data_IF_094342916725
#
_entry.id   IF_094342916725
#
_cell.length_a   1.000
_cell.length_b   1.000
_cell.length_c   1.000
_cell.angle_alpha   90.00
_cell.angle_beta   90.00
_cell.angle_gamma   90.00
#
_symmetry.space_group_name_H-M   'P 1'
#
loop_
_entity.id
_entity.type
_entity.pdbx_description
1 polymer ?
#
# COMPACT_ATOMS: atom_id res chain seq x y z
N UNK A 1 1.51 -1.31 6.08
CA UNK A 1 1.57 -0.06 6.20
C UNK A 1 3.30 1.13 5.97
N UNK A 2 2.81 1.62 5.25
CA UNK A 2 4.71 2.29 5.20
C UNK A 2 4.54 3.53 5.79
N UNK A 3 5.87 3.43 6.67
CA UNK A 3 6.41 4.85 7.13
C UNK A 3 5.69 5.44 7.87
N UNK A 4 5.75 5.33 9.66
CA UNK A 4 5.34 6.07 10.68
C UNK A 4 6.10 6.12 11.21
N UNK A 5 6.39 7.66 11.76
CA UNK A 5 7.49 8.14 13.03
C UNK A 5 7.17 7.22 14.27
N UNK A 6 8.23 7.47 14.94
CA UNK A 6 8.26 6.80 16.29
C UNK A 6 7.18 7.15 16.76
N UNK A 7 6.24 5.98 16.99
CA UNK A 7 4.96 5.82 17.01
C UNK A 7 4.46 5.17 18.64
N UNK A 8 4.05 6.18 19.31
CA UNK A 8 3.15 5.84 20.35
C UNK A 8 1.45 5.82 19.88
N UNK A 9 1.36 4.11 20.26
CA UNK A 9 -0.33 4.04 19.59
C UNK A 9 -0.93 4.58 21.47
N UNK A 10 -1.60 4.95 21.54
CA UNK A 10 -2.79 5.05 22.88
C UNK A 10 -3.62 4.19 22.73
N UNK A 11 -4.56 3.29 23.44
CA UNK A 11 -5.42 2.75 23.50
C UNK A 11 -6.62 4.16 23.76
N UNK A 12 -7.63 3.54 23.82
CA UNK A 12 -9.24 4.38 24.50
C UNK A 12 -9.13 4.12 25.83
N UNK A 13 -7.90 3.59 26.83
CA UNK A 13 -8.02 3.86 28.32
C UNK A 13 -7.16 4.34 28.86
N UNK A 14 -5.93 5.33 27.48
CA UNK A 14 -5.01 5.97 27.73
C UNK A 14 -3.33 5.08 27.87
N UNK A 15 -3.91 4.02 27.65
CA UNK A 15 -2.47 2.98 27.54
C UNK A 15 -1.70 3.20 26.35
N UNK A 16 -0.50 3.64 26.60
CA UNK A 16 0.58 3.93 25.91
C UNK A 16 1.55 2.80 25.37
N UNK A 17 1.39 2.41 23.90
CA UNK A 17 2.27 0.94 23.17
C UNK A 17 2.95 1.95 22.11
N UNK A 18 4.52 1.90 22.15
CA UNK A 18 5.45 1.65 21.84
C UNK A 18 5.63 0.75 20.46
N UNK A 19 5.78 1.27 19.31
CA UNK A 19 5.92 0.82 18.07
C UNK A 19 7.84 0.43 18.61
N UNK A 20 8.21 -0.56 17.59
CA UNK A 20 10.06 -0.38 17.59
C UNK A 20 9.66 0.20 16.11
N UNK A 21 11.32 0.53 16.15
CA UNK A 21 11.54 1.63 15.00
C UNK A 21 12.73 0.33 14.22
N UNK A 22 12.53 0.12 13.33
CA UNK A 22 13.28 -0.70 12.05
C UNK A 22 13.91 0.20 10.84
N UNK A 23 13.50 1.17 10.49
CA UNK A 23 13.84 2.15 9.67
C UNK A 23 14.39 3.79 10.04
N UNK A 24 15.81 3.83 10.71
CA UNK A 24 15.78 4.88 11.30
C UNK A 24 14.88 5.35 12.20
N UNK A 25 14.44 6.39 12.80
CA UNK A 25 13.47 6.79 13.82
C UNK A 25 11.90 6.19 13.76
N UNK A 26 11.98 5.72 12.25
CA UNK A 26 10.64 4.88 11.69
C UNK A 26 10.15 4.13 11.92
N UNK A 27 8.65 3.54 11.63
CA UNK A 27 8.05 2.26 11.72
C UNK A 27 7.75 1.83 10.44
N UNK A 28 8.35 0.96 9.69
CA UNK A 28 8.14 0.37 8.78
C UNK A 28 7.15 -0.89 8.14
N UNK A 29 6.05 -1.26 7.31
CA UNK A 29 6.07 -2.54 7.34
C UNK A 29 5.67 -3.42 8.43
N UNK A 30 4.99 -3.10 9.17
CA UNK A 30 4.83 -3.41 10.61
C UNK A 30 5.85 -4.20 11.10
N UNK A 31 7.27 -3.11 11.64
CA UNK A 31 8.48 -3.70 12.12
C UNK A 31 9.08 -4.97 11.61
N UNK A 32 10.29 -5.68 12.34
CA UNK A 32 10.89 -6.47 12.07
C UNK A 32 10.07 -8.31 12.05
N UNK A 33 9.14 -8.39 12.48
CA UNK A 33 8.29 -9.41 12.48
C UNK A 33 7.39 -9.22 11.76
N UNK A 34 6.91 -7.67 10.85
CA UNK A 34 5.97 -7.61 10.23
C UNK A 34 5.55 -9.01 9.02
N UNK A 35 3.96 -8.80 8.29
CA UNK A 35 3.29 -9.94 8.37
C UNK A 35 4.14 -10.58 7.22
N UNK A 36 4.86 -10.15 6.53
CA UNK A 36 5.81 -9.94 4.68
C UNK A 36 6.98 -11.24 5.55
N UNK A 37 7.34 -11.48 6.77
CA UNK A 37 8.04 -12.10 7.26
C UNK A 37 7.16 -13.22 8.45
N UNK A 38 6.36 -13.08 8.70
CA UNK A 38 5.59 -14.05 9.37
C UNK A 38 5.55 -15.61 8.38
N UNK A 39 5.61 -16.75 8.74
CA UNK A 39 4.88 -18.04 8.70
C UNK A 39 3.59 -17.88 8.63
N UNK A 40 3.07 -18.24 7.37
CA UNK A 40 1.44 -18.29 7.16
C UNK A 40 1.24 -19.62 7.03
N UNK A 41 -0.03 -20.23 8.01
CA UNK A 41 -0.69 -21.80 7.41
C UNK A 41 -1.55 -21.51 6.56
N UNK A 42 -1.54 -22.61 5.63
CA UNK A 42 -2.52 -22.44 4.41
C UNK A 42 -3.71 -23.43 4.97
N UNK A 43 -4.46 -22.42 5.34
CA UNK A 43 -6.14 -22.92 5.95
C UNK A 43 -6.99 -23.95 4.80
N UNK A 44 -7.42 -23.09 3.43
CA UNK A 44 -7.30 -23.81 2.64
C UNK A 44 -6.83 -23.51 1.04
N UNK A 45 -6.93 -24.72 -0.11
CA UNK A 45 -6.16 -24.49 -1.04
C UNK A 45 -7.51 -25.07 -2.55
N UNK A 46 -7.56 -24.57 -3.62
CA UNK A 46 -7.86 -25.50 -4.41
C UNK A 46 -7.26 -24.72 -6.00
N UNK A 47 -7.53 -25.56 -6.95
CA UNK A 47 -6.88 -24.57 -8.83
C UNK A 47 -6.80 -23.37 -8.66
N UNK A 48 -7.44 -22.73 -7.82
CA UNK A 48 -7.48 -21.29 -8.38
C UNK A 48 -7.95 -20.57 -6.76
N UNK A 49 -7.70 -21.00 -5.80
CA UNK A 49 -7.73 -20.58 -4.31
C UNK A 49 -6.83 -20.52 -3.81
N UNK A 50 -6.30 -19.97 -3.02
CA UNK A 50 -5.38 -19.72 -1.68
C UNK A 50 -6.06 -18.95 -0.42
N UNK A 51 -6.12 -19.94 0.65
CA UNK A 51 -6.07 -18.96 2.39
C UNK A 51 -5.16 -19.80 3.20
N UNK A 52 -4.90 -18.28 3.31
CA UNK A 52 -3.92 -18.37 4.37
C UNK A 52 -4.04 -17.66 5.94
N UNK A 53 -3.61 -18.11 6.77
CA UNK A 53 -4.01 -17.28 8.16
C UNK A 53 -2.50 -17.04 8.82
N UNK A 54 -2.18 -16.07 9.60
CA UNK A 54 -1.14 -15.97 10.73
C UNK A 54 -1.61 -15.26 12.22
N UNK A 55 -1.00 -15.42 12.82
CA UNK A 55 -1.40 -14.90 14.18
C UNK A 55 -0.32 -13.50 14.43
N UNK A 56 -0.59 -12.62 14.80
CA UNK A 56 0.30 -11.47 15.26
C UNK A 56 -0.08 -11.25 16.77
N UNK A 57 1.04 -11.93 17.65
CA UNK A 57 0.54 -11.69 19.15
C UNK A 57 0.46 -10.32 19.97
N UNK A 58 -0.11 -10.40 20.99
CA UNK A 58 0.15 -9.35 21.73
C UNK A 58 1.07 -8.40 22.09
N UNK A 59 2.09 -7.52 22.12
CA UNK A 59 3.07 -6.59 21.87
C UNK A 59 4.14 -7.25 20.67
N UNK A 60 3.67 -7.79 20.04
CA UNK A 60 4.17 -8.14 18.66
C UNK A 60 4.78 -7.19 18.27
N UNK A 61 6.51 -6.64 17.87
CA UNK A 61 6.78 -5.24 17.16
C UNK A 61 6.04 -3.91 17.94
N UNK A 62 4.84 -4.52 19.37
CA UNK A 62 4.25 -3.35 19.97
C UNK A 62 3.28 -2.95 19.98
N UNK A 63 2.43 -3.98 19.05
CA UNK A 63 1.16 -4.20 18.69
C UNK A 63 0.23 -4.12 20.13
N UNK A 64 -0.75 -3.67 20.07
CA UNK A 64 -1.59 -4.37 21.44
C UNK A 64 -2.84 -5.44 20.67
N UNK A 65 -3.10 -6.70 21.27
CA UNK A 65 -4.04 -7.48 20.69
C UNK A 65 -3.34 -8.69 20.53
N UNK A 66 -3.95 -10.00 20.31
CA UNK A 66 -3.70 -11.11 19.56
C UNK A 66 -4.71 -10.85 18.71
N UNK A 67 -3.84 -10.10 17.43
CA UNK A 67 -4.63 -10.06 15.56
C UNK A 67 -4.64 -11.42 15.13
N UNK A 68 -5.36 -12.13 14.85
CA UNK A 68 -6.04 -13.13 13.43
C UNK A 68 -5.91 -12.36 12.26
N UNK A 69 -5.02 -12.74 11.18
CA UNK A 69 -5.15 -12.16 9.96
C UNK A 69 -5.40 -13.03 9.09
N UNK A 70 -6.28 -13.61 7.92
CA UNK A 70 -6.62 -14.46 7.00
C UNK A 70 -6.63 -13.21 5.62
N UNK A 71 -5.45 -13.80 4.73
CA UNK A 71 -5.71 -13.11 3.29
C UNK A 71 -6.18 -14.60 2.31
N UNK A 72 -7.27 -14.37 1.72
CA UNK A 72 -7.32 -15.24 0.32
C UNK A 72 -7.07 -14.28 -1.00
N UNK A 73 -7.04 -15.36 -1.22
CA UNK A 73 -6.22 -15.07 -2.82
C UNK A 73 -7.61 -15.92 -4.02
N UNK A 74 -8.05 -15.00 -5.03
CA UNK A 74 -8.93 -16.39 -5.62
C UNK A 74 -8.71 -15.47 -7.40
N UNK A 75 -8.61 -16.59 -8.39
CA UNK A 75 -8.54 -16.11 -9.33
C UNK A 75 -9.85 -17.20 -10.57
N UNK A 76 -10.48 -15.73 -10.87
CA UNK A 76 -11.56 -16.15 -11.79
C UNK A 76 -11.22 -16.53 -12.96
N UNK A 77 -12.40 -17.40 -13.66
CA UNK A 77 -11.94 -17.71 -15.32
C UNK A 77 -11.99 -16.39 -16.04
N UNK A 78 -12.50 -14.93 -15.79
CA UNK A 78 -12.39 -13.81 -16.62
C UNK A 78 -11.31 -13.54 -16.07
N UNK A 79 -9.71 -13.60 -15.87
CA UNK A 79 -8.95 -13.35 -15.26
C UNK A 79 -9.00 -12.50 -14.08
N UNK A 80 -9.58 -12.16 -12.94
CA UNK A 80 -9.50 -11.47 -12.28
C UNK A 80 -9.02 -11.76 -10.81
N UNK A 81 -8.28 -11.95 -10.07
CA UNK A 81 -7.47 -11.97 -9.45
C UNK A 81 -8.29 -10.96 -7.64
N UNK A 82 -8.81 -11.80 -6.98
CA UNK A 82 -8.78 -11.32 -5.98
C UNK A 82 -8.33 -11.20 -4.73
N UNK A 83 -7.71 -9.99 -4.39
CA UNK A 83 -7.11 -10.74 -2.40
C UNK A 83 -7.98 -9.64 -1.45
N UNK A 84 -8.24 -10.44 -0.78
CA UNK A 84 -9.25 -10.26 0.49
C UNK A 84 -8.61 -10.34 1.41
N UNK A 85 -8.45 -9.35 2.72
CA UNK A 85 -7.63 -9.61 3.99
C UNK A 85 -8.94 -9.61 4.75
N UNK A 86 -9.28 -10.08 5.46
CA UNK A 86 -9.75 -10.39 7.05
C UNK A 86 -9.45 -10.24 8.48
N UNK A 87 -9.47 -9.84 9.22
CA UNK A 87 -9.08 -9.77 10.21
C UNK A 87 -9.77 -9.34 11.73
N UNK A 88 -9.08 -10.15 12.84
CA UNK A 88 -10.23 -9.92 13.90
C UNK A 88 -9.03 -9.67 14.99
N UNK A 89 -9.11 -8.79 16.49
CA UNK A 89 -8.57 -9.02 17.21
C UNK A 89 -8.92 -8.72 18.76
N UNK A 90 -8.41 -9.45 19.51
CA UNK A 90 -9.11 -9.10 20.97
C UNK A 90 -9.13 -7.93 22.09
N UNK A 91 -8.64 -6.83 21.18
CA UNK A 91 -8.10 -5.27 21.73
C UNK A 91 -8.38 -4.79 20.73
N UNK A 92 -8.42 -3.41 20.75
CA UNK A 92 -8.33 -2.59 20.03
C UNK A 92 -7.19 -2.48 19.45
N UNK A 93 -6.25 -2.48 18.03
CA UNK A 93 -5.50 -2.20 17.59
C UNK A 93 -4.96 -1.95 16.59
N UNK A 94 -3.74 -1.46 15.60
CA UNK A 94 -3.68 -0.82 14.48
C UNK A 94 -3.82 -2.36 13.14
N UNK A 95 -4.64 -1.49 11.95
CA UNK A 95 -4.45 -3.00 10.55
C UNK A 95 -4.02 -2.17 9.51
N UNK A 96 -3.43 -1.78 8.55
CA UNK A 96 -3.58 -1.40 7.49
C UNK A 96 -2.86 -2.21 6.21
N UNK A 97 -3.30 -3.32 6.09
CA UNK A 97 -2.71 -4.16 4.97
C UNK A 97 -2.87 -4.16 3.86
N UNK A 98 -1.49 -4.11 2.82
CA UNK A 98 -1.93 -4.06 1.68
C UNK A 98 -0.79 -5.30 0.76
N UNK A 99 -1.18 -5.43 -0.60
CA UNK A 99 -0.27 -6.41 -1.39
C UNK A 99 0.78 -5.59 -1.88
N UNK A 100 2.36 -5.69 -1.74
CA UNK A 100 3.34 -5.41 -2.06
C UNK A 100 3.86 -5.77 -3.40
N UNK A 101 3.01 -5.75 -4.38
CA UNK A 101 3.42 -6.60 -5.66
C UNK A 101 3.85 -5.96 -6.73
N UNK A 102 5.55 -6.37 -6.98
CA UNK A 102 5.60 -5.45 -8.69
C UNK A 102 5.09 -6.16 -9.32
N UNK A 103 4.72 -4.73 -10.59
CA UNK A 103 4.39 -5.03 -11.66
C UNK A 103 5.58 -4.67 -12.42
N UNK A 104 5.66 -4.97 -14.05
CA UNK A 104 6.54 -5.04 -15.03
C UNK A 104 5.56 -5.68 -16.15
N UNK A 105 4.67 -5.14 -16.94
CA UNK A 105 4.12 -5.67 -17.97
C UNK A 105 4.47 -6.03 -19.31
N UNK A 106 5.70 -6.02 -19.15
CA UNK A 106 6.75 -6.49 -20.07
C UNK A 106 8.10 -6.64 -20.14
N UNK A 107 8.05 -7.91 -19.76
CA UNK A 107 9.52 -8.47 -19.30
C UNK A 107 10.63 -8.65 -20.66
N UNK A 108 10.60 -7.96 -21.70
CA UNK A 108 11.27 -7.60 -22.30
C UNK A 108 12.11 -6.63 -21.82
N UNK A 109 11.60 -5.56 -21.37
CA UNK A 109 11.58 -3.90 -20.71
C UNK A 109 12.12 -4.14 -19.48
N UNK A 110 13.59 -3.85 -19.44
CA UNK A 110 14.32 -3.62 -17.85
C UNK A 110 13.56 -2.74 -17.09
N UNK A 111 13.07 -1.85 -17.54
CA UNK A 111 11.95 -0.78 -16.77
C UNK A 111 10.65 -0.42 -17.41
N UNK A 112 10.12 -0.13 -16.15
CA UNK A 112 8.82 0.54 -16.02
C UNK A 112 8.31 2.09 -16.47
N UNK A 113 9.23 2.78 -17.15
CA UNK A 113 9.49 3.84 -17.12
C UNK A 113 8.37 3.98 -18.83
N UNK A 114 8.31 3.35 -19.42
CA UNK A 114 7.28 3.33 -20.75
C UNK A 114 5.95 3.07 -20.41
N UNK A 115 5.68 2.70 -19.22
CA UNK A 115 4.65 2.02 -18.99
C UNK A 115 3.51 3.09 -18.87
N UNK A 116 1.90 2.94 -19.06
CA UNK A 116 1.23 4.26 -18.89
C UNK A 116 0.16 3.65 -17.68
N UNK A 117 -0.05 4.88 -17.18
CA UNK A 117 -0.95 4.78 -15.69
C UNK A 117 -2.11 5.57 -15.82
N UNK A 118 -2.86 5.76 -14.93
CA UNK A 118 -4.00 6.23 -14.75
C UNK A 118 -4.17 5.91 -13.54
N UNK A 119 -4.33 7.02 -12.47
CA UNK A 119 -5.08 6.49 -11.23
C UNK A 119 -6.32 7.35 -10.59
N UNK A 120 -7.48 7.20 -10.34
CA UNK A 120 -8.97 8.03 -9.88
C UNK A 120 -8.20 8.84 -9.04
N UNK A 121 -7.57 9.86 -9.19
CA UNK A 121 -7.09 10.17 -7.90
C UNK A 121 -7.24 12.36 -8.24
N UNK A 122 -7.56 13.18 -7.34
CA UNK A 122 -7.53 14.46 -7.76
C UNK A 122 -6.14 15.03 -7.06
N UNK A 123 -6.15 13.92 -5.63
CA UNK A 123 -5.10 14.42 -4.95
C UNK A 123 -4.01 13.03 -4.47
N UNK A 124 -2.67 13.76 -3.88
CA UNK A 124 -1.80 12.89 -2.67
C UNK A 124 -1.84 13.69 -1.93
N UNK A 125 -0.81 12.62 -0.90
CA UNK A 125 -0.45 13.19 0.40
C UNK A 125 1.18 13.87 0.28
N UNK A 126 1.17 14.51 0.74
CA UNK A 126 2.61 15.56 0.51
C UNK A 126 3.34 14.71 2.05
N UNK A 127 5.01 13.99 1.71
CA UNK A 127 5.70 13.56 2.53
C UNK A 127 6.75 14.57 2.80
N UNK A 128 7.28 14.38 4.15
CA UNK A 128 8.34 15.14 4.65
C UNK A 128 10.08 14.42 3.85
N UNK A 129 10.96 15.21 4.27
CA UNK A 129 11.93 13.81 3.67
C UNK A 129 12.48 12.91 4.53
N UNK A 130 11.91 12.35 5.80
CA UNK A 130 11.42 11.48 5.79
C UNK A 130 10.69 9.92 5.40
N UNK A 131 9.98 10.58 4.02
CA UNK A 131 8.68 9.81 3.29
C UNK A 131 7.99 9.76 4.00
N UNK A 132 7.49 10.13 5.50
CA UNK A 132 6.61 10.26 6.44
C UNK A 132 5.00 11.26 5.28
N UNK A 133 4.03 10.87 5.50
CA UNK A 133 2.99 11.97 5.07
C UNK A 133 2.86 13.18 6.09
N UNK A 134 2.80 14.01 5.71
CA UNK A 134 2.65 15.64 6.32
C UNK A 134 1.26 15.70 7.14
N UNK A 135 0.08 15.13 6.11
CA UNK A 135 -1.14 15.19 6.76
C UNK A 135 -1.54 16.36 5.70
N UNK A 136 -1.24 17.23 4.96
CA UNK A 136 -1.45 17.73 3.72
C UNK A 136 -1.55 16.84 2.62
N UNK A 137 -2.95 17.53 1.84
CA UNK A 137 -3.41 16.80 0.73
C UNK A 137 -2.84 18.02 -0.25
N UNK A 138 -2.54 17.50 -1.11
CA UNK A 138 -1.66 18.28 -2.81
C UNK A 138 -2.31 17.73 -3.55
N UNK A 139 -3.17 18.87 -4.64
CA UNK A 139 -3.97 18.87 -6.04
C UNK A 139 -3.13 17.67 -6.78
N UNK A 140 -3.11 17.14 -7.68
CA UNK A 140 -2.56 16.48 -8.70
C UNK A 140 -2.43 17.53 -9.95
N UNK A 141 -3.63 18.24 -10.05
CA UNK A 141 -3.78 18.88 -11.57
C UNK A 141 -2.76 19.59 -11.84
N UNK A 142 -2.18 19.62 -13.20
CA UNK A 142 -0.87 20.56 -13.61
C UNK A 142 0.13 19.99 -12.80
N UNK A 143 0.38 19.06 -12.06
CA UNK A 143 1.56 18.60 -11.51
C UNK A 143 2.20 17.13 -11.92
N UNK A 144 3.22 16.96 -11.69
CA UNK A 144 4.11 15.60 -12.31
C UNK A 144 2.52 14.54 -11.86
N UNK A 145 2.03 14.58 -10.85
CA UNK A 145 1.33 13.32 -10.36
C UNK A 145 0.02 13.38 -10.86
N UNK A 146 -0.15 14.43 -11.58
CA UNK A 146 -1.58 14.38 -12.48
C UNK A 146 -1.36 13.00 -13.58
N UNK A 147 -2.04 11.90 -12.49
CA UNK A 147 -2.47 10.35 -13.23
C UNK A 147 -4.18 10.17 -13.75
N UNK A 148 -4.39 11.76 -13.64
CA UNK A 148 -6.04 11.79 -13.97
C UNK A 148 -6.59 11.14 -15.41
N UNK A 149 -5.75 11.64 -15.95
CA UNK A 149 -5.56 10.75 -17.81
C UNK A 149 -4.65 10.16 -17.88
N UNK A 150 -4.16 9.24 -18.75
CA UNK A 150 -3.68 8.08 -18.88
C UNK A 150 -2.20 8.66 -19.34
N UNK A 151 -1.42 8.32 -18.79
CA UNK A 151 0.36 8.63 -19.07
C UNK A 151 1.66 8.21 -18.92
N UNK A 152 2.18 8.43 -20.07
CA UNK A 152 3.50 7.71 -19.65
C UNK A 152 4.71 7.78 -18.17
N UNK A 153 5.10 6.67 -16.83
CA UNK A 153 5.63 7.06 -16.17
C UNK A 153 6.34 7.64 -16.15
N UNK A 154 6.93 7.62 -17.11
CA UNK A 154 8.58 7.82 -17.23
C UNK A 154 8.79 9.60 -17.82
N UNK A 155 7.48 10.40 -18.36
CA UNK A 155 7.44 11.72 -18.96
C UNK A 155 7.97 12.84 -17.65
N UNK A 156 7.76 12.37 -16.58
CA UNK A 156 7.58 13.59 -15.13
C UNK A 156 8.41 13.61 -14.33
N UNK A 157 9.08 11.55 -14.54
CA UNK A 157 9.93 11.13 -13.32
C UNK A 157 10.86 11.85 -12.84
N UNK A 158 11.72 12.37 -13.53
CA UNK A 158 12.82 13.08 -13.77
C UNK A 158 12.49 14.95 -13.73
N UNK A 159 11.64 15.11 -13.83
CA UNK A 159 10.70 16.74 -13.27
C UNK A 159 11.41 17.22 -12.13
N UNK A 160 12.22 18.61 -11.88
CA UNK A 160 12.24 19.09 -11.15
C UNK A 160 11.11 19.64 -9.87
N UNK A 161 10.54 18.80 -9.25
CA UNK A 161 9.82 18.76 -8.36
C UNK A 161 9.69 18.37 -6.93
N UNK A 162 9.60 18.95 -5.72
CA UNK A 162 9.94 18.82 -4.68
C UNK A 162 9.65 17.17 -4.00
N UNK A 163 8.79 16.87 -4.29
CA UNK A 163 8.24 15.61 -3.95
C UNK A 163 8.88 14.98 -4.31
N UNK A 164 8.86 14.70 -6.16
CA UNK A 164 9.89 13.78 -6.48
C UNK A 164 10.94 13.53 -6.37
N UNK A 165 11.90 14.82 -5.84
CA UNK A 165 13.33 14.77 -5.74
C UNK A 165 13.23 14.05 -4.25
N UNK A 166 12.45 14.47 -3.26
CA UNK A 166 12.68 13.64 -1.52
C UNK A 166 12.45 11.89 -1.74
N UNK A 167 11.45 11.37 -2.86
CA UNK A 167 11.16 10.33 -3.16
C UNK A 167 12.34 9.39 -4.07
N UNK A 168 13.14 10.32 -5.20
CA UNK A 168 13.60 10.03 -5.73
C UNK A 168 12.75 9.12 -7.04
N UNK A 169 11.94 9.79 -7.35
CA UNK A 169 10.81 9.10 -8.63
C UNK A 169 9.68 9.69 -7.57
N UNK A 170 8.37 8.27 -7.93
CA UNK A 170 7.12 7.79 -7.36
C UNK A 170 7.21 7.18 -5.77
N UNK A 171 6.67 7.23 -4.53
CA UNK A 171 6.71 7.18 -3.49
C UNK A 171 5.26 7.85 -2.67
N UNK A 172 4.05 7.95 -3.25
CA UNK A 172 3.18 8.47 -2.72
C UNK A 172 2.01 8.25 -2.67
N UNK A 173 0.92 7.95 -1.59
CA UNK A 173 -0.81 7.61 -1.45
C UNK A 173 -1.03 9.06 -2.56
N UNK A 174 -1.93 8.29 -3.42
CA UNK A 174 -2.77 8.93 -3.92
C UNK A 174 -4.41 8.78 -3.12
N UNK A 175 -5.05 9.69 -2.64
CA UNK A 175 -6.19 10.01 -2.49
C UNK A 175 -7.21 9.44 -3.52
N UNK A 176 -7.67 8.33 -3.52
CA UNK A 176 -8.87 7.89 -4.34
C UNK A 176 -9.99 8.63 -4.39
N UNK A 177 -10.50 8.95 -5.33
CA UNK A 177 -12.19 9.58 -5.71
C UNK A 177 -13.05 9.03 -5.40
N UNK A 178 -14.13 9.33 -4.83
CA UNK A 178 -15.49 8.60 -4.07
C UNK A 178 -16.44 7.98 -5.74
N UNK A 179 -16.62 7.15 -6.01
CA UNK A 179 -18.00 6.96 -6.50
C UNK A 179 -17.34 6.34 -7.95
N UNK A 180 -16.40 6.13 -8.14
CA UNK A 180 -15.41 5.34 -9.40
C UNK A 180 -15.35 4.08 -9.27
N UNK A 181 -15.51 3.07 -10.40
CA UNK A 181 -15.47 1.63 -9.77
C UNK A 181 -13.90 1.79 -9.97
N UNK A 182 -12.98 2.39 -11.08
CA UNK A 182 -11.76 1.63 -11.53
C UNK A 182 -10.64 2.31 -10.66
N UNK A 183 -9.96 2.28 -9.62
CA UNK A 183 -9.18 3.35 -8.92
C UNK A 183 -7.76 3.53 -9.54
N UNK A 184 -6.83 2.17 -10.72
CA UNK A 184 -6.19 2.59 -11.48
C UNK A 184 -6.74 1.68 -12.63
N UNK A 185 -5.54 1.61 -13.53
CA UNK A 185 -4.94 1.40 -15.01
C UNK A 185 -3.73 1.60 -15.18
N UNK A 186 -2.90 0.11 -15.11
CA UNK A 186 -1.59 0.27 -15.69
C UNK A 186 -1.42 -0.31 -17.41
N UNK A 187 -0.82 0.17 -18.27
CA UNK A 187 -0.80 -0.50 -19.68
C UNK A 187 0.81 -1.07 -19.68
N UNK A 188 0.86 -0.95 -20.93
CA UNK A 188 2.27 -1.41 -21.75
C UNK A 188 1.90 -1.91 -23.01
N UNK A 189 2.12 -1.05 -24.06
CA UNK A 189 1.86 -0.60 -25.41
C UNK A 189 2.47 -1.93 -26.65
N UNK A 190 3.84 -2.24 -25.64
CA UNK A 190 4.32 -3.58 -26.51
C UNK A 190 3.75 -4.41 -26.43
N UNK A 191 3.84 -4.98 -25.31
CA UNK A 191 3.08 -6.38 -24.58
C UNK A 191 1.27 -6.33 -24.97
N UNK A 192 0.72 -5.30 -25.25
CA UNK A 192 -0.65 -5.10 -25.15
C UNK A 192 -0.87 -5.77 -23.70
N UNK A 193 -0.52 -6.09 -22.68
CA UNK A 193 -1.12 -5.87 -21.24
C UNK A 193 -2.00 -4.86 -20.48
N UNK A 194 -2.75 -4.94 -19.98
CA UNK A 194 -3.44 -4.05 -19.18
C UNK A 194 -3.89 -4.59 -17.80
N UNK A 195 -4.12 -4.01 -16.35
CA UNK A 195 -4.26 -4.04 -15.18
C UNK A 195 -5.35 -3.19 -15.18
N UNK A 196 -6.45 -3.43 -14.73
CA UNK A 196 -7.22 -2.95 -13.59
C UNK A 196 -7.13 -2.97 -12.37
N UNK A 197 -7.49 -1.70 -11.39
CA UNK A 197 -7.28 -2.22 -10.00
C UNK A 197 -8.45 -1.97 -9.51
N UNK A 198 -9.79 -2.58 -8.70
CA UNK A 198 -10.72 -2.15 -7.85
C UNK A 198 -10.73 -2.60 -6.71
N UNK A 199 -10.75 -1.56 -5.80
CA UNK A 199 -10.93 -1.58 -4.12
C UNK A 199 -11.44 -0.67 -3.67
N UNK A 200 -11.94 -1.42 -2.26
CA UNK A 200 -12.25 -0.52 -1.47
C UNK A 200 -11.38 0.55 -0.38
N UNK A 201 -10.50 0.24 -0.75
CA UNK A 201 -9.33 1.41 -0.20
C UNK A 201 -9.62 2.62 -0.29
N UNK A 202 -9.38 3.52 1.12
CA UNK A 202 -9.42 5.07 0.37
C UNK A 202 -8.44 6.00 -0.47
N UNK A 203 -6.79 5.01 -0.52
CA UNK A 203 -6.16 5.31 -1.15
C UNK A 203 -5.42 4.32 -1.99
N UNK A 204 -4.12 4.80 -3.00
CA UNK A 204 -3.55 3.95 -3.46
C UNK A 204 -2.14 4.33 -3.71
N UNK A 205 -0.95 3.77 -2.91
CA UNK A 205 0.75 3.86 -3.06
C UNK A 205 1.10 3.52 -4.54
N UNK A 206 1.47 4.56 -5.41
CA UNK A 206 2.43 4.36 -6.54
C UNK A 206 3.88 4.30 -5.47
N UNK A 207 4.30 3.27 -6.12
CA UNK A 207 6.04 3.38 -5.55
C UNK A 207 6.38 2.68 -6.84
N UNK A 208 7.58 3.71 -7.91
CA UNK A 208 8.31 3.45 -9.07
C UNK A 208 9.59 2.84 -8.74
N UNK A 209 9.80 1.72 -7.81
CA UNK A 209 11.06 1.30 -7.67
C UNK A 209 12.41 1.56 -7.39
N UNK A 210 12.10 3.02 -6.52
CA UNK A 210 12.65 3.93 -6.92
C UNK A 210 15.06 3.19 -6.24
N UNK A 211 14.42 2.75 -4.99
CA UNK A 211 15.32 1.82 -4.31
C UNK A 211 15.47 0.47 -4.19
N UNK A 212 15.17 -0.16 -5.61
CA UNK A 212 15.88 -1.51 -6.16
C UNK A 212 16.88 -1.38 -6.21
N UNK A 213 17.58 -2.22 -5.47
CA UNK A 213 19.01 -3.03 -5.92
C UNK A 213 19.26 -4.18 -6.24
N UNK A 214 20.59 -4.62 -5.82
CA UNK A 214 21.00 -5.99 -6.10
C UNK A 214 21.03 -6.65 -7.41
N UNK A 215 19.90 -7.70 -7.61
CA UNK A 215 19.28 -8.69 -8.67
C UNK A 215 18.60 -7.98 -9.50
N UNK A 216 17.69 -6.40 -8.71
CA UNK A 216 16.20 -6.17 -9.27
C UNK A 216 17.53 -4.32 -9.51
N UNK A 217 17.20 -3.70 -10.70
CA UNK A 217 17.50 -2.27 -10.91
C UNK A 217 16.60 -1.52 -10.78
N UNK A 218 17.01 -0.02 -10.37
CA UNK A 218 16.15 1.20 -10.31
C UNK A 218 14.80 0.93 -11.70
N UNK A 219 13.64 1.48 -11.07
CA UNK A 219 12.15 1.35 -11.49
C UNK A 219 12.29 -0.12 -12.98
N UNK A 220 12.78 -0.99 -11.99
CA UNK A 220 12.65 -2.32 -12.77
C UNK A 220 11.57 -3.02 -12.60
N UNK A 221 10.11 -2.39 -11.62
CA UNK A 221 8.82 -2.76 -11.43
C UNK A 221 8.53 -1.55 -10.36
N UNK A 222 7.18 -1.68 -10.40
CA UNK A 222 6.34 -0.44 -9.94
C UNK A 222 5.45 -1.13 -8.75
N UNK A 223 4.93 -0.60 -7.71
CA UNK A 223 4.06 -1.28 -7.21
C UNK A 223 2.39 -0.16 -6.78
N UNK A 224 1.73 -0.90 -6.84
CA UNK A 224 -0.09 0.07 -6.74
C UNK A 224 -0.41 -0.93 -5.92
N UNK A 225 -0.40 -0.28 -4.67
CA UNK A 225 -0.74 -0.67 -3.39
C UNK A 225 -1.92 -0.16 -2.30
N UNK A 226 -2.96 -0.60 -2.73
CA UNK A 226 -4.63 -0.41 -2.25
C UNK A 226 -4.57 -0.34 -0.73
N UNK A 227 -4.69 0.62 0.22
CA UNK A 227 -4.29 0.76 1.63
C UNK A 227 -5.42 1.92 2.00
N UNK A 228 -5.45 1.96 3.18
CA UNK A 228 -5.52 3.23 3.93
C UNK A 228 -4.31 4.28 4.19
N UNK A 229 -4.22 5.48 4.53
CA UNK A 229 -3.64 6.64 4.41
C UNK A 229 -2.20 6.05 5.26
N UNK A 230 -0.81 6.00 4.80
CA UNK A 230 0.17 5.89 5.91
C UNK A 230 -0.28 7.01 6.98
N UNK A 231 0.89 6.66 8.19
CA UNK A 231 1.00 7.66 8.96
C UNK A 231 -0.53 7.66 9.70
N UNK A 232 -1.84 7.06 8.92
CA UNK A 232 -3.24 7.47 9.76
C UNK A 232 -3.28 7.72 11.32
N UNK A 233 -2.82 6.80 12.15
CA UNK A 233 -3.06 6.71 13.51
C UNK A 233 -2.06 7.97 13.95
N UNK A 234 -1.60 8.77 13.31
CA UNK A 234 -0.96 10.23 14.40
C UNK A 234 -1.72 11.05 13.72
N UNK A 235 -2.38 11.02 12.44
CA UNK A 235 -2.86 12.45 11.76
C UNK A 235 -4.29 11.77 11.75
N UNK A 236 -5.59 13.01 12.73
CA UNK A 236 -6.53 12.73 13.03
C UNK A 236 -7.67 12.89 11.41
N UNK A 237 -7.05 13.53 10.93
CA UNK A 237 -7.91 14.03 9.64
C UNK A 237 -7.87 12.40 8.51
N UNK A 238 -7.15 11.77 8.95
CA UNK A 238 -7.07 10.92 8.11
C UNK A 238 -7.60 9.70 8.38
N UNK A 239 -8.72 8.45 7.35
CA UNK A 239 -9.53 7.42 8.03
C UNK A 239 -8.51 6.81 8.71
N UNK A 240 -9.58 6.40 10.00
CA UNK A 240 -8.87 5.46 10.90
C UNK A 240 -8.34 4.46 10.19
N UNK A 241 -7.41 3.67 10.88
CA UNK A 241 -6.62 2.13 10.95
C UNK A 241 -7.00 1.44 11.62
N UNK A 242 -7.60 1.57 13.08
CA UNK A 242 -8.12 1.17 14.11
C UNK A 242 -9.14 -0.03 13.91
N UNK A 243 -8.81 -1.20 14.42
CA UNK A 243 -9.71 -2.25 14.66
C UNK A 243 -10.49 -2.36 15.74
N UNK A 244 -11.30 -2.24 16.11
CA UNK A 244 -12.37 -2.67 17.29
C UNK A 244 -12.17 -4.01 17.65
N UNK A 245 -11.69 -4.19 19.28
CA UNK A 245 -12.06 -5.40 20.18
C UNK A 245 -12.81 -6.32 19.80
N UNK A 246 -12.51 -7.98 19.01
CA UNK A 246 -13.95 -8.58 18.77
C UNK A 246 -14.52 -8.05 17.58
N UNK A 247 -13.98 -6.96 17.16
CA UNK A 247 -14.57 -6.78 15.37
C UNK A 247 -13.98 -7.30 14.38
N UNK A 248 -14.82 -7.80 13.16
CA UNK A 248 -13.92 -8.19 12.31
C UNK A 248 -13.95 -6.72 11.47
N UNK A 249 -12.25 -7.02 10.43
CA UNK A 249 -11.53 -6.50 9.60
C UNK A 249 -11.88 -7.19 8.18
N UNK A 250 -12.78 -6.22 6.97
CA UNK A 250 -12.75 -6.66 5.82
C UNK A 250 -11.86 -6.07 4.83
N UNK A 251 -11.20 -6.07 3.95
CA UNK A 251 -10.97 -5.39 2.59
C UNK A 251 -10.37 -6.39 1.47
N UNK A 252 -10.78 -5.78 0.23
CA UNK A 252 -10.87 -6.22 -1.23
C UNK A 252 -9.90 -5.68 -2.14
N UNK A 253 -9.13 -5.99 -2.64
CA UNK A 253 -8.86 -5.76 -4.01
C UNK A 253 -8.80 -6.55 -4.84
N UNK A 254 -9.43 -6.43 -6.20
CA UNK A 254 -9.20 -6.93 -7.74
C UNK A 254 -8.16 -6.62 -8.59
N UNK A 255 -7.11 -7.51 -9.23
CA UNK A 255 -6.83 -6.73 -10.54
C UNK A 255 -7.35 -7.50 -11.77
#
# INVERSE_FOLDING_TARGET
SRRQRQMCIRDRNGIKYDLESNEGLNHLHGGNKGFHKKEWIAENHSENSLTLSCLSKHLECGYPGNLKVTVKYSLSNTNILDIEFYATSDRDTIFNPTSHSYFNLNPRNKTIVKHRLKINSSKFLEIDNDYIPTGEFKNTTSTPFDFLSDKIIGEDLNKNNKQLNIAKGYDHCFVLNKGQKIAAELSELESGRLIQIFTDQPGIQLYTGNHLKGVFSKNQGLCLETQHFPNSPIIKSFPSTIIKANTEYYSKTSY
#
